data_IF_934044245456
#
_entry.id   IF_934044245456
#
_cell.length_a   1.000
_cell.length_b   1.000
_cell.length_c   1.000
_cell.angle_alpha   90.00
_cell.angle_beta   90.00
_cell.angle_gamma   90.00
#
_symmetry.space_group_name_H-M   'P 1'
#
loop_
_entity.id
_entity.type
_entity.pdbx_description
1 polymer ?
#
# COMPACT_ATOMS: atom_id res chain seq x y z
N UNK A 1 -14.63 -38.38 33.11
CA UNK A 1 -13.54 -37.84 32.57
C UNK A 1 -13.19 -36.88 31.61
N UNK A 2 -12.89 -35.66 31.85
CA UNK A 2 -13.11 -34.89 30.13
C UNK A 2 -12.62 -35.18 29.55
N UNK A 3 -12.63 -35.01 27.81
CA UNK A 3 -12.03 -34.48 26.83
C UNK A 3 -12.82 -33.23 26.08
N UNK A 4 -12.94 -32.67 26.43
CA UNK A 4 -13.56 -31.32 25.83
C UNK A 4 -12.70 -30.89 25.05
N UNK A 5 -12.16 -31.71 23.53
CA UNK A 5 -11.01 -30.93 22.80
C UNK A 5 -12.19 -29.23 22.24
N UNK A 6 -11.24 -28.45 23.00
CA UNK A 6 -11.49 -27.39 22.47
C UNK A 6 -10.76 -27.05 20.97
N UNK A 7 -11.12 -26.54 19.90
CA UNK A 7 -10.95 -25.89 18.58
C UNK A 7 -10.55 -24.93 19.46
N UNK A 8 -9.40 -24.72 19.57
CA UNK A 8 -8.91 -23.39 20.00
C UNK A 8 -8.69 -22.77 18.22
N UNK A 9 -10.50 -22.01 17.85
CA UNK A 9 -9.77 -21.13 16.98
C UNK A 9 -8.95 -19.99 17.15
N UNK A 10 -8.22 -19.95 16.68
CA UNK A 10 -7.02 -18.89 16.52
C UNK A 10 -7.75 -17.52 16.52
N UNK A 11 -7.80 -16.86 17.69
CA UNK A 11 -8.49 -15.23 17.56
C UNK A 11 -7.43 -14.13 16.48
N UNK A 12 -8.64 -13.18 16.04
CA UNK A 12 -7.45 -12.02 15.51
C UNK A 12 -6.35 -11.60 15.67
N UNK A 13 -6.27 -11.62 17.44
CA UNK A 13 -4.83 -11.24 18.25
C UNK A 13 -4.09 -12.26 17.74
N UNK A 14 -4.03 -13.37 17.82
CA UNK A 14 -3.25 -14.33 17.81
C UNK A 14 -2.25 -14.49 16.28
N UNK A 15 -3.44 -14.40 15.04
CA UNK A 15 -2.92 -13.92 14.13
C UNK A 15 -2.18 -13.02 13.73
N UNK A 16 -2.70 -11.90 14.61
CA UNK A 16 -2.00 -10.41 14.37
C UNK A 16 -0.41 -10.81 14.75
N UNK A 17 -0.78 -11.52 15.97
CA UNK A 17 0.57 -11.60 16.95
C UNK A 17 1.72 -12.49 16.07
N UNK A 18 1.04 -13.55 15.21
CA UNK A 18 1.85 -14.36 14.28
C UNK A 18 2.40 -13.27 13.40
N UNK A 19 1.64 -12.45 13.01
CA UNK A 19 1.94 -11.76 11.62
C UNK A 19 3.45 -10.68 11.46
N UNK A 20 3.36 -10.36 13.14
CA UNK A 20 4.05 -9.21 13.44
C UNK A 20 5.39 -10.44 13.87
N UNK A 21 5.39 -11.58 14.45
CA UNK A 21 6.57 -12.51 14.58
C UNK A 21 7.16 -13.39 13.27
N UNK A 22 6.17 -13.61 12.40
CA UNK A 22 6.91 -13.66 11.13
C UNK A 22 7.26 -12.81 10.17
N UNK A 23 7.17 -11.48 10.74
CA UNK A 23 7.88 -10.20 9.91
C UNK A 23 8.89 -9.79 10.30
N UNK A 24 9.23 -10.45 12.13
CA UNK A 24 10.70 -9.82 12.91
C UNK A 24 11.35 -11.24 12.22
N UNK A 25 11.16 -12.27 12.43
CA UNK A 25 11.64 -13.51 11.87
C UNK A 25 12.41 -13.49 10.68
N UNK A 26 11.61 -12.93 9.77
CA UNK A 26 12.51 -12.81 8.31
C UNK A 26 13.19 -11.59 8.44
N UNK A 27 12.94 -10.59 8.98
CA UNK A 27 14.17 -9.19 9.29
C UNK A 27 14.80 -9.23 10.07
N UNK A 28 14.40 -10.55 11.34
CA UNK A 28 16.58 -10.76 11.61
C UNK A 28 17.45 -12.10 10.59
N UNK A 29 16.68 -12.67 9.89
CA UNK A 29 17.91 -13.37 9.03
C UNK A 29 19.08 -12.81 8.51
N UNK A 30 19.91 -14.10 8.86
CA UNK A 30 21.56 -13.12 8.77
C UNK A 30 21.77 -13.71 7.65
N UNK A 31 21.31 -15.04 7.39
CA UNK A 31 22.20 -16.04 5.87
C UNK A 31 21.75 -15.88 4.44
N UNK A 32 22.65 -15.78 3.68
CA UNK A 32 22.44 -15.25 2.21
C UNK A 32 21.92 -16.70 1.58
N UNK A 33 21.67 -17.30 2.49
CA UNK A 33 20.67 -18.95 1.81
C UNK A 33 20.02 -18.52 0.56
N UNK A 34 19.96 -19.32 -0.66
CA UNK A 34 18.63 -19.37 -1.19
C UNK A 34 17.27 -18.72 -0.51
N UNK A 35 17.01 -19.62 0.72
CA UNK A 35 15.49 -19.88 1.28
C UNK A 35 15.85 -18.63 2.43
N UNK A 36 16.47 -18.47 2.71
CA UNK A 36 16.81 -16.85 3.08
C UNK A 36 16.21 -16.13 2.48
N UNK A 37 16.73 -15.76 1.25
CA UNK A 37 16.35 -15.00 0.03
C UNK A 37 14.51 -14.78 -0.28
N UNK A 38 14.24 -15.99 -0.57
CA UNK A 38 13.53 -16.43 -0.49
C UNK A 38 12.36 -16.37 0.30
N UNK A 39 12.63 -16.19 1.20
CA UNK A 39 11.90 -15.53 2.60
C UNK A 39 11.66 -14.50 2.73
N UNK A 40 12.52 -13.52 2.44
CA UNK A 40 12.64 -11.74 2.41
C UNK A 40 11.67 -11.78 1.12
N UNK A 41 11.83 -12.38 0.08
CA UNK A 41 10.93 -11.98 -0.96
C UNK A 41 9.89 -12.12 -0.63
N UNK A 42 8.90 -13.49 -0.35
CA UNK A 42 7.42 -13.57 0.33
C UNK A 42 7.16 -12.26 1.61
N UNK A 43 7.74 -12.02 2.34
CA UNK A 43 7.68 -11.13 3.07
C UNK A 43 7.44 -10.03 2.57
N UNK A 44 7.82 -9.45 1.50
CA UNK A 44 8.01 -8.28 0.70
C UNK A 44 6.77 -8.13 -0.03
N UNK A 45 6.55 -9.53 -0.96
CA UNK A 45 5.17 -9.32 -1.35
C UNK A 45 3.90 -9.06 -0.54
N UNK A 46 4.22 -9.40 0.66
CA UNK A 46 3.24 -9.18 1.42
C UNK A 46 3.17 -7.32 1.88
N UNK A 47 4.09 -7.64 2.35
CA UNK A 47 4.02 -6.12 3.04
C UNK A 47 4.13 -4.95 1.58
N UNK A 48 4.24 -5.33 0.53
CA UNK A 48 3.64 -4.98 -0.45
C UNK A 48 2.32 -4.36 -0.57
N UNK A 49 1.65 -5.81 -0.67
CA UNK A 49 0.46 -5.62 -0.69
C UNK A 49 -0.07 -4.63 0.27
N UNK A 50 0.13 -4.59 1.74
CA UNK A 50 -0.07 -4.14 2.74
C UNK A 50 -0.12 -1.97 2.50
N UNK A 51 1.30 -1.81 1.81
CA UNK A 51 1.84 -0.54 1.68
C UNK A 51 0.64 -0.04 0.50
N UNK A 52 0.48 -0.85 -0.57
CA UNK A 52 -0.61 0.15 -1.79
C UNK A 52 -2.04 0.25 -0.71
N UNK A 53 -2.63 -1.15 0.06
CA UNK A 53 -3.66 -1.05 0.84
C UNK A 53 -3.53 0.03 1.49
N UNK A 54 -2.52 0.09 2.28
CA UNK A 54 -2.96 1.26 3.18
C UNK A 54 -2.75 2.71 2.77
N UNK A 55 -2.01 2.62 1.44
CA UNK A 55 -2.38 4.09 0.65
C UNK A 55 -3.72 4.72 0.02
N UNK A 56 -4.16 3.16 -0.41
CA UNK A 56 -5.73 3.08 -0.69
C UNK A 56 -6.42 3.81 0.48
N UNK A 57 -6.19 3.36 1.49
CA UNK A 57 -7.01 3.29 2.75
C UNK A 57 -6.88 4.71 3.08
N UNK A 58 -5.91 5.16 2.95
CA UNK A 58 -5.32 6.57 3.39
C UNK A 58 -6.27 7.69 2.34
N UNK A 59 -6.41 7.33 1.27
CA UNK A 59 -7.24 8.57 0.23
C UNK A 59 -8.60 8.23 0.49
N UNK A 60 -9.32 7.07 0.91
CA UNK A 60 -10.12 7.12 1.39
C UNK A 60 -11.03 7.53 2.56
N UNK A 61 -10.14 7.30 3.50
CA UNK A 61 -10.66 7.55 5.05
C UNK A 61 -10.46 9.52 5.09
N UNK A 62 -9.44 10.27 4.09
CA UNK A 62 -9.43 11.62 3.79
C UNK A 62 -10.38 12.13 2.99
N UNK A 63 -11.22 11.33 1.89
CA UNK A 63 -12.55 11.96 1.40
C UNK A 63 -13.31 12.04 2.29
N UNK A 64 -13.78 10.52 3.07
CA UNK A 64 -14.75 10.72 4.61
C UNK A 64 -14.35 11.81 5.47
N UNK A 65 -13.69 12.16 6.08
CA UNK A 65 -13.17 12.78 6.64
C UNK A 65 -13.23 13.89 5.95
N UNK A 66 -13.30 14.93 5.10
CA UNK A 66 -13.44 16.01 4.37
C UNK A 66 -14.88 16.10 4.44
N UNK A 67 -15.71 15.13 4.39
CA UNK A 67 -17.33 15.34 3.75
C UNK A 67 -17.75 15.21 5.39
N UNK A 68 -16.86 14.78 6.50
CA UNK A 68 -17.48 14.93 7.96
C UNK A 68 -17.18 16.27 8.17
N UNK A 69 -15.98 16.82 7.85
CA UNK A 69 -15.63 18.10 8.15
C UNK A 69 -16.79 19.08 8.07
N UNK A 70 -16.90 19.19 6.34
CA UNK A 70 -18.24 20.14 5.59
C UNK A 70 -19.40 19.63 6.34
N UNK A 71 -19.40 19.11 6.72
CA UNK A 71 -21.03 18.76 7.87
C UNK A 71 -20.56 19.42 9.01
N UNK A 72 -19.80 19.18 9.49
CA UNK A 72 -19.59 19.37 11.10
C UNK A 72 -19.30 20.72 10.87
N UNK A 73 -18.70 21.86 10.18
CA UNK A 73 -18.59 23.24 9.56
C UNK A 73 -19.94 23.58 9.56
N UNK A 74 -21.01 23.31 8.73
CA UNK A 74 -22.15 23.97 8.63
C UNK A 74 -23.33 23.79 9.97
N UNK A 75 -23.20 22.74 10.72
CA UNK A 75 -23.93 22.30 12.16
C UNK A 75 -23.12 23.46 12.96
N UNK A 76 -21.91 23.67 12.85
CA UNK A 76 -21.26 24.49 14.09
C UNK A 76 -20.65 23.56 15.03
N UNK A 77 -20.14 22.09 15.01
CA UNK A 77 -20.13 21.23 15.62
C UNK A 77 -18.18 20.84 15.57
N UNK A 78 -17.71 20.31 16.39
CA UNK A 78 -16.24 20.21 16.65
C UNK A 78 -16.00 19.06 15.45
N UNK A 79 -14.83 19.44 15.06
CA UNK A 79 -14.51 18.75 13.81
C UNK A 79 -14.21 17.18 13.69
N UNK A 80 -13.92 15.88 13.18
CA UNK A 80 -14.10 14.87 13.09
C UNK A 80 -12.38 14.80 13.58
N UNK A 81 -12.13 13.65 14.21
CA UNK A 81 -10.48 13.08 14.58
C UNK A 81 -10.35 12.62 13.01
N UNK A 82 -9.03 12.73 12.84
CA UNK A 82 -8.01 12.43 12.09
C UNK A 82 -7.96 10.81 11.67
N UNK A 83 -8.19 9.77 10.79
CA UNK A 83 -8.11 8.67 10.84
C UNK A 83 -6.66 8.15 11.28
N UNK A 84 -6.30 7.30 11.46
CA UNK A 84 -4.99 6.60 11.87
C UNK A 84 -5.25 5.25 10.82
N UNK A 85 -3.54 5.23 10.47
CA UNK A 85 -3.22 3.87 9.74
C UNK A 85 -3.48 2.44 10.38
N UNK A 86 -3.97 1.48 9.84
CA UNK A 86 -3.77 0.22 10.44
C UNK A 86 -1.98 -0.27 10.15
N UNK A 87 -1.63 -0.59 11.35
CA UNK A 87 -0.68 -1.31 11.28
C UNK A 87 -0.79 -3.33 10.78
N UNK A 88 -1.96 -3.41 11.13
CA UNK A 88 -1.79 -4.64 10.57
C UNK A 88 -2.99 -4.42 9.70
N UNK A 89 -3.28 -5.15 8.23
CA UNK A 89 -3.90 -5.37 7.49
C UNK A 89 -4.25 -6.98 7.00
N UNK A 90 -5.33 -7.50 6.41
CA UNK A 90 -5.74 -8.31 5.77
C UNK A 90 -5.32 -8.84 3.92
N UNK A 91 -4.56 -9.21 3.90
CA UNK A 91 -4.54 -9.58 2.42
C UNK A 91 -4.51 -10.68 1.97
N UNK A 92 -5.31 -11.04 0.74
CA UNK A 92 -5.64 -12.19 0.48
C UNK A 92 -4.26 -12.50 -0.53
N UNK A 93 -4.08 -13.89 -0.49
CA UNK A 93 -2.94 -14.71 -0.73
C UNK A 93 -3.60 -15.99 -0.96
N UNK A 94 -3.84 -16.18 -2.89
CA UNK A 94 -4.43 -17.02 -3.39
C UNK A 94 -6.29 -17.30 -2.57
N UNK A 95 -6.61 -18.16 -2.24
CA UNK A 95 -7.75 -18.23 -1.23
C UNK A 95 -8.00 -17.74 -0.30
N UNK A 96 -6.68 -17.69 0.56
CA UNK A 96 -7.36 -17.33 1.85
C UNK A 96 -6.51 -15.79 2.17
N UNK A 97 -6.69 -14.91 3.05
CA UNK A 97 -7.04 -14.07 3.86
C UNK A 97 -5.98 -14.32 5.16
N UNK A 98 -4.65 -13.62 5.14
CA UNK A 98 -3.54 -13.84 6.09
C UNK A 98 -3.72 -12.27 6.55
N UNK A 99 -3.03 -12.16 8.08
CA UNK A 99 -2.82 -11.15 8.58
C UNK A 99 -1.69 -10.63 8.30
N UNK A 100 -1.05 -9.46 7.70
CA UNK A 100 0.14 -9.13 7.68
C UNK A 100 0.90 -7.49 8.35
N UNK A 101 1.94 -7.57 8.86
CA UNK A 101 2.39 -6.53 9.89
C UNK A 101 2.62 -5.96 8.88
N UNK A 102 2.94 -4.60 8.92
CA UNK A 102 3.50 -3.32 8.90
C UNK A 102 4.29 -2.62 9.93
N UNK A 103 5.79 -2.14 9.67
CA UNK A 103 5.96 -1.32 10.74
C UNK A 103 5.45 0.21 10.51
N UNK A 104 5.03 0.70 11.76
CA UNK A 104 4.16 1.50 12.25
C UNK A 104 4.89 3.18 11.12
N UNK A 105 6.13 3.15 10.94
CA UNK A 105 6.71 4.61 10.24
C UNK A 105 6.19 4.39 8.68
N UNK A 106 6.28 2.86 7.93
CA UNK A 106 5.70 2.83 7.21
C UNK A 106 4.23 2.87 6.46
N UNK A 107 3.18 2.44 7.43
CA UNK A 107 2.19 2.42 7.66
C UNK A 107 1.74 3.94 7.73
N UNK A 108 1.94 4.65 8.59
CA UNK A 108 1.92 6.32 8.40
C UNK A 108 2.16 6.69 7.10
N UNK A 109 3.53 6.68 6.46
CA UNK A 109 4.01 7.29 5.23
C UNK A 109 3.41 6.73 4.55
N UNK A 110 3.12 5.76 4.36
CA UNK A 110 1.42 5.16 2.66
C UNK A 110 0.47 5.68 3.25
N UNK A 111 -0.16 6.03 4.10
CA UNK A 111 -1.36 6.26 4.68
C UNK A 111 -1.51 7.85 4.33
N UNK A 112 -0.27 8.81 4.72
CA UNK A 112 0.01 10.32 4.29
C UNK A 112 -0.01 10.28 3.26
N UNK A 113 0.74 9.89 2.26
CA UNK A 113 0.72 9.70 0.85
C UNK A 113 -0.71 9.65 0.31
N UNK A 114 -0.99 8.25 0.01
CA UNK A 114 -2.66 8.67 0.00
C UNK A 114 -3.57 9.47 0.55
N UNK A 115 -3.66 9.84 1.68
CA UNK A 115 -4.35 11.11 1.98
C UNK A 115 -3.69 12.71 0.98
N UNK A 116 -2.36 13.01 1.22
CA UNK A 116 -1.99 13.70 -0.16
C UNK A 116 -2.68 13.23 -1.47
N UNK A 117 -2.48 12.57 -1.98
CA UNK A 117 -2.94 12.32 -2.87
C UNK A 117 -4.42 12.80 -3.20
N UNK A 118 -5.21 11.87 -1.99
CA UNK A 118 -6.55 12.49 -2.29
C UNK A 118 -7.14 13.97 -2.04
N UNK A 119 -6.78 14.31 -1.21
CA UNK A 119 -6.42 15.94 -1.15
C UNK A 119 -5.84 17.13 -2.30
N UNK A 120 -5.44 16.31 -3.63
CA UNK A 120 -4.76 17.13 -4.73
C UNK A 120 -3.21 17.67 -4.04
N UNK A 121 -2.60 17.26 -3.11
CA UNK A 121 -1.55 18.18 -2.86
C UNK A 121 -0.05 17.21 -3.00
N UNK A 122 -0.68 15.97 -3.52
CA UNK A 122 0.44 14.88 -4.53
C UNK A 122 -0.11 14.71 -5.99
N UNK A 123 0.62 14.90 -6.90
CA UNK A 123 0.48 14.36 -8.33
C UNK A 123 0.34 12.97 -8.56
N UNK A 124 -0.33 12.65 -9.54
CA UNK A 124 0.15 10.74 -9.55
C UNK A 124 1.56 10.74 -9.62
N UNK A 125 2.04 11.34 -10.46
CA UNK A 125 3.66 11.15 -10.73
C UNK A 125 4.48 11.37 -9.06
N UNK A 126 4.34 11.93 -8.04
CA UNK A 126 4.83 12.19 -7.62
C UNK A 126 4.67 11.23 -6.25
N UNK A 127 3.19 10.85 -6.23
CA UNK A 127 2.90 9.90 -5.46
C UNK A 127 3.34 8.75 -5.56
N UNK A 128 3.46 8.44 -7.34
CA UNK A 128 4.02 6.52 -7.15
C UNK A 128 5.92 6.85 -6.96
N UNK A 129 6.78 7.57 -7.44
CA UNK A 129 7.88 8.29 -6.90
C UNK A 129 8.04 8.22 -5.31
N UNK A 130 7.09 9.02 -4.88
CA UNK A 130 6.97 8.87 -2.67
C UNK A 130 7.17 7.52 -2.36
N UNK A 131 6.16 6.62 -3.54
CA UNK A 131 5.80 5.26 -2.57
C UNK A 131 6.69 4.45 -3.30
N UNK A 132 7.38 4.89 -3.89
CA UNK A 132 8.64 3.46 -4.36
C UNK A 132 9.76 3.98 -3.65
N UNK A 133 9.88 5.47 -3.54
CA UNK A 133 11.19 5.22 -2.45
C UNK A 133 10.96 4.66 -0.71
N UNK A 134 9.62 4.96 -0.38
CA UNK A 134 8.81 4.29 0.67
C UNK A 134 9.36 2.81 0.45
N UNK A 135 9.06 1.81 -0.29
CA UNK A 135 9.26 0.36 -0.88
C UNK A 135 10.41 0.56 -1.01
N UNK A 136 10.95 0.37 -1.71
CA UNK A 136 12.99 0.52 -1.92
C UNK A 136 13.47 0.85 0.16
N UNK A 137 13.11 1.76 0.56
CA UNK A 137 13.87 1.59 2.10
C UNK A 137 12.86 0.22 2.44
N UNK A 138 11.87 -0.09 2.71
CA UNK A 138 11.19 -1.49 3.57
C UNK A 138 12.07 -2.51 2.62
N UNK A 139 12.05 -2.66 1.47
CA UNK A 139 13.40 -3.99 0.90
C UNK A 139 14.26 -3.51 1.00
N UNK A 140 14.97 -2.49 1.22
CA UNK A 140 16.53 -2.68 1.75
C UNK A 140 17.01 -2.79 3.30
N UNK A 141 16.29 -1.72 3.92
CA UNK A 141 16.76 -1.77 5.41
C UNK A 141 16.04 -2.95 6.46
N UNK A 142 14.55 -2.92 6.15
CA UNK A 142 14.22 -4.13 6.84
C UNK A 142 14.05 -5.67 6.48
N UNK A 143 14.01 -5.69 5.04
CA UNK A 143 14.32 -6.95 4.45
C UNK A 143 15.60 -7.38 3.72
N UNK A 144 16.38 -6.48 3.77
CA UNK A 144 17.97 -6.83 3.09
C UNK A 144 17.92 -6.98 1.58
N UNK A 145 16.98 -6.73 0.75
CA UNK A 145 16.72 -7.20 -0.43
C UNK A 145 17.16 -5.80 -1.32
N UNK A 146 18.26 -5.85 -1.96
CA UNK A 146 18.94 -5.22 -2.98
C UNK A 146 17.98 -4.92 -4.41
N UNK A 147 17.16 -5.65 -4.48
CA UNK A 147 16.41 -5.36 -5.49
C UNK A 147 15.30 -4.30 -5.31
N UNK A 148 15.17 -3.19 -6.18
CA UNK A 148 13.62 -2.68 -6.10
C UNK A 148 12.42 -3.04 -7.30
N UNK A 149 11.41 -3.25 -6.29
CA UNK A 149 10.23 -3.51 -6.93
C UNK A 149 9.30 -2.87 -6.98
N UNK A 150 8.21 -2.50 -8.33
CA UNK A 150 7.37 -1.39 -8.76
C UNK A 150 6.19 -1.88 -7.40
N UNK A 151 5.54 -0.54 -7.30
CA UNK A 151 4.60 -0.42 -6.37
C UNK A 151 3.22 0.72 -6.94
N UNK A 152 1.91 0.32 -6.70
CA UNK A 152 1.07 0.98 -7.34
C UNK A 152 0.95 0.89 -8.52
N UNK A 153 1.06 -0.29 -8.92
CA UNK A 153 0.62 -0.78 -10.89
C UNK A 153 -0.66 -0.29 -11.36
N UNK A 154 -1.80 0.24 -10.49
CA UNK A 154 -3.20 1.12 -10.68
C UNK A 154 -2.48 2.24 -11.19
N UNK A 155 -2.07 3.16 -10.40
CA UNK A 155 -1.74 4.28 -10.99
C UNK A 155 -0.66 4.66 -12.05
N UNK A 156 -0.08 3.46 -11.92
CA UNK A 156 0.99 3.02 -12.92
C UNK A 156 0.29 2.94 -14.39
N UNK A 157 -0.67 2.50 -14.66
CA UNK A 157 -1.77 1.73 -15.87
C UNK A 157 -2.29 3.56 -15.88
N UNK A 158 -3.18 4.17 -14.96
CA UNK A 158 -3.82 4.91 -15.34
C UNK A 158 -2.85 6.66 -16.08
N UNK A 159 -1.36 6.53 -15.52
CA UNK A 159 -0.75 7.47 -16.32
C UNK A 159 -0.43 6.81 -17.35
N UNK A 160 -0.29 5.96 -17.85
CA UNK A 160 0.30 5.14 -19.35
C UNK A 160 -1.20 5.29 -20.17
N UNK A 161 -2.48 5.50 -19.45
CA UNK A 161 -3.15 5.81 -20.47
C UNK A 161 -3.59 6.87 -21.16
N UNK A 162 -3.51 7.93 -19.93
CA UNK A 162 -3.86 9.32 -20.08
C UNK A 162 -2.56 9.82 -20.79
N UNK A 163 -1.19 9.29 -21.00
CA UNK A 163 -0.18 9.71 -22.26
C UNK A 163 -0.70 9.47 -23.36
N UNK A 164 -1.04 8.13 -23.37
CA UNK A 164 -1.80 7.78 -25.19
C UNK A 164 -3.25 8.49 -25.70
N UNK A 165 -3.74 9.19 -24.85
CA UNK A 165 -5.25 9.75 -25.37
C UNK A 165 -4.89 11.01 -25.70
N UNK A 166 -3.39 11.44 -25.26
CA UNK A 166 -2.74 13.19 -25.81
C UNK A 166 -2.16 12.94 -27.14
N UNK A 167 -2.01 11.80 -27.84
CA UNK A 167 -0.94 11.69 -28.60
C UNK A 167 -1.60 11.49 -29.85
N UNK A 168 -2.93 11.31 -30.09
CA UNK A 168 -3.62 11.25 -31.67
C UNK A 168 -4.02 12.69 -32.34
N UNK A 169 -3.36 13.58 -32.14
CA UNK A 169 -4.31 14.99 -32.82
C UNK A 169 -3.31 15.67 -33.55
N UNK A 170 -1.91 14.91 -34.20
CA UNK A 170 -1.08 15.80 -34.91
C UNK A 170 -0.40 14.80 -36.36
N UNK A 171 -1.21 14.15 -37.09
CA UNK A 171 -0.81 14.00 -38.48
C UNK A 171 -2.20 14.07 -39.53
N UNK A 172 -2.76 14.89 -39.81
CA UNK A 172 -3.77 14.63 -40.98
C UNK A 172 -3.71 15.98 -41.61
N UNK A 173 -1.94 16.61 -42.01
CA UNK A 173 -2.24 17.60 -43.26
C UNK A 173 -0.82 18.22 -43.38
N UNK A 174 -1.07 16.82 -44.37
CA UNK A 174 0.07 17.59 -45.98
C UNK A 174 0.17 16.54 -46.81
N UNK A 175 -1.03 15.94 -47.45
CA UNK A 175 -0.69 15.53 -49.04
C UNK A 175 -2.04 16.51 -49.70
N UNK A 176 -1.62 17.40 -50.90
CA UNK A 176 -1.03 16.93 -52.25
C UNK A 176 -0.81 18.23 -53.02
N UNK A 177 -0.09 18.71 -53.55
CA UNK A 177 0.41 19.53 -54.43
C UNK A 177 0.64 18.97 -55.85
N UNK A 178 0.18 18.85 -56.64
CA UNK A 178 0.32 18.57 -58.59
C UNK A 178 0.79 19.56 -58.96
N UNK A 179 2.02 20.21 -59.49
CA UNK A 179 2.31 21.03 -60.60
C UNK A 179 1.41 21.77 -61.29
#
# INVERSE_FOLDING_TARGET
>A
MALFSFFEKNTPEDEKNRAKAAFEKVAELRSDSRDARSARVRMWLLCRAHLEKTFIYGAEQTALWQDLVAVAISKGQELPVLPDPPVYQQIRVGDSDVYVYLPEEFAQEAFNFGSKYQKTELSRSKAIEEMQALADRLCKWELRLDESYQILQFLRDEEAAEGTESGDSADAANSEAPR
#
